data_IF_953793231189
#
_entry.id   IF_953793231189
#
_cell.length_a   1.000
_cell.length_b   1.000
_cell.length_c   1.000
_cell.angle_alpha   90.00
_cell.angle_beta   90.00
_cell.angle_gamma   90.00
#
_symmetry.space_group_name_H-M   'P 1'
#
loop_
_entity.id
_entity.type
_entity.pdbx_description
1 polymer ?
#
# COMPACT_ATOMS: atom_id res chain seq x y z
N UNK A 1 -11.24 -9.02 -8.81
CA UNK A 1 -12.33 -8.24 -9.30
C UNK A 1 -12.33 -7.17 -10.13
N UNK A 2 -12.83 -6.76 -11.29
CA UNK A 2 -12.13 -5.79 -11.81
C UNK A 2 -13.21 -4.61 -11.46
N UNK A 3 -12.93 -3.22 -10.84
CA UNK A 3 -13.26 -2.23 -10.60
C UNK A 3 -12.24 -1.20 -10.27
N UNK A 4 -13.22 0.23 -9.91
CA UNK A 4 -11.75 1.18 -9.06
C UNK A 4 -12.13 1.25 -7.95
N UNK A 5 -11.03 1.23 -7.23
CA UNK A 5 -10.66 0.83 -6.05
C UNK A 5 -10.78 2.23 -4.72
N UNK A 6 -11.17 3.34 -5.87
CA UNK A 6 -11.11 4.51 -4.88
C UNK A 6 -12.37 4.56 -4.57
N UNK A 7 -13.50 4.09 -4.74
CA UNK A 7 -15.13 3.73 -4.51
C UNK A 7 -15.52 2.46 -2.99
N UNK A 8 -15.32 3.31 -2.21
CA UNK A 8 -15.79 2.59 -1.21
C UNK A 8 -16.83 1.08 -1.03
N UNK A 9 -17.45 1.51 -1.78
CA UNK A 9 -18.68 0.11 -1.84
C UNK A 9 -17.87 -0.90 -2.99
N UNK A 10 -16.63 -0.51 -3.70
CA UNK A 10 -16.00 -1.34 -4.25
C UNK A 10 -15.11 -2.47 -3.60
N UNK A 11 -14.46 -1.43 -2.69
CA UNK A 11 -13.46 -2.28 -2.22
C UNK A 11 -14.07 -2.97 -0.84
N UNK A 12 -15.50 -3.19 -0.38
CA UNK A 12 -16.74 -4.09 0.29
C UNK A 12 -16.82 -5.18 -0.87
N UNK A 13 -16.94 -5.01 -2.46
CA UNK A 13 -17.53 -6.15 -2.97
C UNK A 13 -16.38 -7.01 -2.95
N UNK A 14 -15.02 -6.11 -3.40
CA UNK A 14 -13.84 -7.03 -3.72
C UNK A 14 -13.85 -8.19 -2.33
N UNK A 15 -13.53 -7.47 -0.96
CA UNK A 15 -13.79 -8.43 0.37
C UNK A 15 -14.50 -9.72 -0.04
N UNK A 16 -16.38 -8.86 0.05
CA UNK A 16 -16.97 -10.17 0.47
C UNK A 16 -16.81 -11.13 -0.42
N UNK A 17 -16.50 -10.75 -2.00
CA UNK A 17 -16.65 -11.65 -3.07
C UNK A 17 -15.59 -12.67 -2.74
N UNK A 18 -13.80 -12.03 -2.29
CA UNK A 18 -13.20 -13.36 -1.87
C UNK A 18 -13.29 -14.10 -0.35
N UNK A 19 -14.61 -13.61 0.35
CA UNK A 19 -14.83 -14.20 1.35
C UNK A 19 -16.23 -15.40 0.86
N UNK A 20 -17.03 -15.01 0.06
CA UNK A 20 -17.65 -16.03 -0.91
C UNK A 20 -16.75 -17.07 -1.47
N UNK A 21 -15.49 -16.48 -2.12
CA UNK A 21 -15.01 -18.21 -2.90
C UNK A 21 -14.11 -18.69 -2.04
N UNK A 22 -13.66 -18.21 -1.02
CA UNK A 22 -12.65 -18.96 -0.18
C UNK A 22 -12.90 -19.03 0.82
N UNK A 23 -13.59 -18.62 1.71
CA UNK A 23 -14.46 -18.92 2.93
C UNK A 23 -13.58 -17.80 3.71
N UNK A 24 -12.10 -17.04 3.61
CA UNK A 24 -11.54 -16.17 4.59
C UNK A 24 -10.88 -15.26 3.77
N UNK A 25 -10.03 -14.74 4.71
CA UNK A 25 -8.96 -13.77 4.11
C UNK A 25 -8.05 -13.71 4.86
N UNK A 26 -6.79 -14.40 4.81
CA UNK A 26 -5.73 -14.64 5.40
C UNK A 26 -4.20 -13.70 5.15
N UNK A 27 -4.36 -13.39 3.84
CA UNK A 27 -3.15 -12.43 3.37
C UNK A 27 -4.37 -10.98 2.70
N UNK A 28 -3.49 -9.98 2.84
CA UNK A 28 -4.59 -8.44 2.04
C UNK A 28 -2.90 -8.10 2.11
N UNK A 29 -3.18 -7.56 0.29
CA UNK A 29 -1.93 -6.78 -0.05
C UNK A 29 -2.29 -5.51 -0.77
N UNK A 30 -2.02 -4.44 -0.46
CA UNK A 30 -2.41 -3.04 -0.80
C UNK A 30 -1.52 -2.72 -1.65
N UNK A 31 -1.62 -3.03 -2.91
CA UNK A 31 -0.41 -2.95 -4.03
C UNK A 31 -0.81 -1.67 -4.60
N UNK A 32 -2.15 -1.48 -5.03
CA UNK A 32 -2.30 -0.32 -5.97
C UNK A 32 -1.62 0.84 -5.77
N UNK A 33 -1.55 1.51 -6.67
CA UNK A 33 -0.69 3.15 -6.42
C UNK A 33 -1.19 3.65 -8.05
N UNK A 34 -1.31 4.85 -7.62
CA UNK A 34 -1.42 5.94 -9.06
C UNK A 34 0.07 7.33 -8.88
N UNK A 35 0.72 7.48 -9.77
CA UNK A 35 2.27 8.30 -9.64
C UNK A 35 1.94 9.34 -11.28
N UNK A 36 2.47 10.69 -11.07
CA UNK A 36 2.65 11.61 -12.01
C UNK A 36 3.29 12.16 -11.86
N UNK A 37 4.81 12.43 -12.74
CA UNK A 37 6.14 13.60 -12.31
C UNK A 37 5.20 14.86 -12.93
N UNK A 38 6.14 15.65 -11.91
CA UNK A 38 5.77 17.42 -12.07
C UNK A 38 7.19 18.14 -11.85
N UNK A 39 7.68 18.59 -12.63
CA UNK A 39 8.75 19.39 -12.52
C UNK A 39 8.30 20.74 -11.21
N UNK A 40 7.34 21.17 -11.17
CA UNK A 40 6.89 22.15 -10.09
C UNK A 40 5.92 21.99 -9.75
N UNK A 41 5.25 22.81 -8.48
CA UNK A 41 4.05 22.57 -7.57
C UNK A 41 2.86 22.92 -7.68
N UNK A 42 3.60 24.33 -8.93
CA UNK A 42 2.31 24.86 -9.77
C UNK A 42 1.84 23.95 -11.04
N UNK A 43 2.56 23.01 -11.28
CA UNK A 43 1.97 21.88 -12.35
C UNK A 43 1.02 20.80 -11.86
N UNK A 44 1.38 20.67 -10.61
CA UNK A 44 0.19 20.26 -10.12
C UNK A 44 -1.48 20.81 -9.70
N UNK A 45 -2.21 19.78 -10.67
CA UNK A 45 -3.35 20.44 -10.62
C UNK A 45 -4.14 19.46 -9.43
N UNK A 46 -4.86 20.43 -8.84
CA UNK A 46 -6.02 19.97 -7.37
C UNK A 46 -6.26 18.40 -7.47
N UNK A 47 -6.89 18.06 -8.69
CA UNK A 47 -7.42 17.18 -8.82
C UNK A 47 -6.80 15.85 -9.12
N UNK A 48 -5.02 16.13 -9.69
CA UNK A 48 -4.75 15.05 -9.64
C UNK A 48 -4.10 14.85 -8.43
N UNK A 49 -3.99 16.32 -7.25
CA UNK A 49 -3.42 15.86 -5.66
C UNK A 49 -4.41 14.57 -5.09
N UNK A 50 -6.13 15.21 -5.18
CA UNK A 50 -6.81 14.38 -4.85
C UNK A 50 -6.59 12.79 -5.34
N UNK A 51 -6.70 13.03 -6.83
CA UNK A 51 -6.83 11.53 -7.12
C UNK A 51 -5.93 10.23 -6.85
N UNK A 52 -4.15 11.25 -6.67
CA UNK A 52 -3.58 10.25 -5.85
C UNK A 52 -3.50 10.00 -4.51
N UNK A 53 -4.19 10.63 -3.59
CA UNK A 53 -4.89 10.40 -1.97
C UNK A 53 -5.85 9.06 -2.68
N UNK A 54 -6.81 9.27 -3.16
CA UNK A 54 -7.73 8.53 -3.94
C UNK A 54 -7.54 7.35 -4.26
N UNK A 55 -6.36 6.82 -4.75
CA UNK A 55 -5.68 5.63 -5.10
C UNK A 55 -4.91 5.06 -3.78
N UNK A 56 -4.35 6.00 -3.39
CA UNK A 56 -3.41 5.18 -2.94
C UNK A 56 -3.24 4.90 -1.21
N UNK A 57 -4.18 5.64 -0.45
CA UNK A 57 -4.76 5.52 0.76
C UNK A 57 -5.84 5.13 0.88
N UNK A 58 -6.81 5.99 0.63
CA UNK A 58 -8.55 5.80 0.62
C UNK A 58 -8.75 4.23 0.84
N UNK A 59 -8.04 3.73 -0.64
CA UNK A 59 -8.37 2.12 -0.82
C UNK A 59 -8.27 1.01 0.57
N UNK A 60 -6.68 1.26 0.75
CA UNK A 60 -6.18 0.95 1.88
C UNK A 60 -6.96 1.02 3.00
N UNK A 61 -6.94 2.14 3.35
CA UNK A 61 -8.37 2.14 4.73
C UNK A 61 -9.72 1.38 4.83
N UNK A 62 -10.07 1.73 3.39
CA UNK A 62 -11.28 0.84 3.20
C UNK A 62 -11.45 -0.83 2.83
N UNK A 63 -9.97 -1.13 1.87
CA UNK A 63 -9.95 -2.63 2.27
C UNK A 63 -9.24 -3.31 3.89
N UNK A 64 -8.88 -2.90 4.46
CA UNK A 64 -8.58 -3.42 5.67
C UNK A 64 -9.64 -3.26 6.72
N UNK A 65 -10.77 -1.96 6.86
CA UNK A 65 -11.89 -1.86 7.42
C UNK A 65 -12.63 -3.06 6.85
N UNK A 66 -13.04 -2.88 5.75
CA UNK A 66 -13.57 -4.57 5.43
C UNK A 66 -13.06 -5.64 5.51
N UNK A 67 -11.48 -5.96 5.37
CA UNK A 67 -11.22 -7.29 5.80
C UNK A 67 -11.22 -7.58 6.98
N UNK A 68 -10.93 -6.59 7.92
CA UNK A 68 -9.82 -7.39 9.32
C UNK A 68 -10.76 -8.33 10.37
N UNK A 69 -12.57 -7.77 10.12
CA UNK A 69 -13.21 -8.82 11.12
C UNK A 69 -13.83 -10.05 10.52
N UNK A 70 -12.69 -9.95 9.16
CA UNK A 70 -12.76 -11.61 8.34
C UNK A 70 -11.20 -12.00 8.46
N UNK A 71 -10.49 -11.37 9.09
CA UNK A 71 -9.28 -11.89 9.34
C UNK A 71 -9.00 -13.17 10.82
N UNK A 72 -8.32 -14.22 10.87
CA UNK A 72 -8.06 -14.87 11.85
C UNK A 72 -6.87 -14.89 12.40
N UNK A 73 -6.63 -14.73 13.66
CA UNK A 73 -5.23 -14.90 14.12
C UNK A 73 -4.46 -16.20 13.00
N UNK A 74 -3.32 -15.22 13.10
CA UNK A 74 -1.99 -15.19 12.23
C UNK A 74 -1.90 -14.83 10.91
N UNK A 75 -3.18 -14.02 10.51
CA UNK A 75 -3.49 -13.31 8.90
C UNK A 75 -2.67 -12.29 8.87
N UNK A 76 -1.86 -11.84 7.90
CA UNK A 76 -1.21 -10.89 7.42
C UNK A 76 -1.96 -9.72 6.51
N UNK A 77 -1.10 -8.45 6.85
CA UNK A 77 -1.73 -7.20 6.27
C UNK A 77 -0.12 -6.55 5.56
N UNK A 78 0.15 -6.65 3.87
CA UNK A 78 0.91 -6.07 3.13
C UNK A 78 0.86 -4.93 2.43
N UNK A 79 1.17 -3.87 3.17
CA UNK A 79 1.07 -2.39 2.36
C UNK A 79 2.34 -2.31 1.37
N UNK A 80 2.15 -1.56 0.18
CA UNK A 80 3.36 -1.48 -1.05
C UNK A 80 3.78 -0.02 -0.46
N UNK A 81 4.72 0.64 0.00
CA UNK A 81 5.01 2.29 0.34
C UNK A 81 6.19 2.22 -0.89
N UNK A 82 6.89 3.33 -0.93
CA UNK A 82 8.43 3.47 -1.87
C UNK A 82 9.40 3.44 -1.27
N UNK A 83 10.77 3.81 -1.27
CA UNK A 83 12.10 4.46 -1.05
C UNK A 83 12.03 6.14 -0.87
N UNK A 84 10.48 6.96 -1.80
CA UNK A 84 9.70 7.82 -2.11
C UNK A 84 9.40 8.39 -0.29
N UNK A 85 9.01 7.42 0.54
CA UNK A 85 8.87 7.90 1.63
C UNK A 85 10.03 8.32 2.76
N UNK A 86 10.88 7.96 2.24
CA UNK A 86 12.24 8.03 2.91
C UNK A 86 12.96 9.34 2.39
N UNK A 87 13.31 9.21 1.03
CA UNK A 87 14.39 9.86 0.10
C UNK A 87 13.10 10.37 -0.87
N UNK A 88 12.39 11.29 -0.95
CA UNK A 88 11.54 11.72 -1.90
C UNK A 88 12.34 12.47 -2.88
N UNK A 89 11.75 11.69 -4.13
CA UNK A 89 12.52 12.45 -5.45
C UNK A 89 11.44 13.87 -5.66
N UNK A 90 12.57 14.71 -6.40
CA UNK A 90 11.51 16.51 -6.05
C UNK A 90 10.63 16.26 -7.59
N UNK A 91 10.61 15.10 -8.31
CA UNK A 91 9.77 15.20 -9.16
C UNK A 91 8.01 14.35 -8.89
N UNK A 92 8.28 13.90 -7.66
CA UNK A 92 6.77 13.26 -7.19
C UNK A 92 6.34 13.32 -5.81
N UNK A 93 5.84 15.03 -6.12
CA UNK A 93 5.48 15.44 -4.81
C UNK A 93 3.89 14.51 -4.06
N UNK A 94 2.87 14.63 -4.87
CA UNK A 94 1.81 13.79 -4.69
C UNK A 94 2.30 12.72 -3.97
N UNK A 95 2.66 11.67 -4.84
CA UNK A 95 3.05 10.25 -4.67
C UNK A 95 3.88 10.20 -3.53
N UNK A 96 4.86 10.71 -3.16
CA UNK A 96 5.62 10.81 -1.81
C UNK A 96 4.84 10.82 -1.04
N UNK A 97 4.06 11.93 -1.05
CA UNK A 97 3.33 12.66 0.44
C UNK A 97 2.53 11.29 0.43
N UNK A 98 1.75 10.46 -0.39
CA UNK A 98 0.71 9.56 0.29
C UNK A 98 1.67 7.70 0.48
N UNK A 99 3.04 8.29 -0.40
CA UNK A 99 4.11 6.88 0.36
C UNK A 99 4.61 6.96 2.22
N UNK A 100 4.51 8.28 2.32
CA UNK A 100 5.04 8.51 3.67
C UNK A 100 3.73 8.43 4.17
N UNK A 101 2.39 8.77 4.12
CA UNK A 101 1.50 8.13 4.48
C UNK A 101 0.76 7.21 4.75
N UNK A 102 1.21 6.19 3.77
CA UNK A 102 1.08 4.50 4.28
C UNK A 102 2.23 4.29 4.87
N UNK A 103 3.31 4.52 5.60
CA UNK A 103 4.44 3.95 6.38
C UNK A 103 3.73 4.43 7.93
N UNK A 104 3.25 5.52 7.79
CA UNK A 104 2.51 5.64 9.24
C UNK A 104 0.93 5.18 9.07
N UNK A 105 0.48 4.73 8.50
CA UNK A 105 -1.13 4.21 8.45
C UNK A 105 -0.56 2.89 8.70
N UNK A 106 0.60 1.93 8.49
CA UNK A 106 1.21 0.40 8.62
C UNK A 106 1.60 0.35 10.03
N UNK A 107 2.59 1.59 10.54
CA UNK A 107 2.82 1.56 11.95
C UNK A 107 1.53 1.80 12.77
N UNK A 108 0.54 2.33 12.70
CA UNK A 108 -0.50 2.57 13.61
C UNK A 108 -1.50 1.91 13.72
N UNK A 109 -1.64 1.02 12.14
CA UNK A 109 -2.78 -0.11 12.55
C UNK A 109 -2.50 -1.44 12.56
N UNK A 110 -0.81 -1.60 12.68
CA UNK A 110 -0.32 -3.05 13.03
C UNK A 110 -0.30 -2.61 15.11
N UNK A 111 -0.15 -1.37 15.60
CA UNK A 111 -0.31 -1.08 16.96
C UNK A 111 -1.97 -1.51 17.70
N UNK A 112 -2.98 -0.90 16.66
CA UNK A 112 -4.10 -0.98 17.36
C UNK A 112 -4.38 -2.48 17.03
N UNK A 113 -3.94 -3.41 15.84
CA UNK A 113 -4.33 -4.75 15.93
C UNK A 113 -4.06 -5.56 17.01
N UNK A 114 -2.43 -5.21 17.52
CA UNK A 114 -1.81 -6.26 18.42
C UNK A 114 -2.18 -5.59 20.05
N UNK A 115 -2.68 -4.51 20.40
CA UNK A 115 -3.44 -4.08 21.57
C UNK A 115 -4.28 -4.61 21.73
N UNK A 116 -5.87 -5.05 20.61
CA UNK A 116 -6.80 -5.81 20.90
C UNK A 116 -6.69 -7.02 20.21
N UNK A 117 -5.16 -7.59 20.43
CA UNK A 117 -4.95 -9.19 20.94
C UNK A 117 -5.64 -10.21 19.72
N UNK A 118 -5.80 -9.20 18.38
CA UNK A 118 -6.32 -9.97 17.29
C UNK A 118 -4.92 -11.24 16.47
N UNK A 119 -4.29 -11.17 16.84
CA UNK A 119 -2.77 -11.72 16.39
C UNK A 119 -2.62 -11.88 14.74
N UNK A 120 -2.81 -9.97 13.93
CA UNK A 120 -2.69 -9.81 12.57
C UNK A 120 -1.41 -9.12 12.78
N UNK A 121 -1.12 -9.37 11.64
CA UNK A 121 0.27 -8.97 11.80
C UNK A 121 0.08 -7.84 10.16
N UNK A 122 0.55 -6.43 10.58
CA UNK A 122 1.19 -5.84 9.69
C UNK A 122 2.10 -5.23 8.99
N UNK A 123 2.47 -5.64 7.64
CA UNK A 123 4.23 -5.21 7.73
C UNK A 123 3.99 -3.94 6.60
N UNK A 124 4.88 -2.82 6.19
CA UNK A 124 4.94 -2.21 4.67
C UNK A 124 6.34 -2.68 3.81
N UNK A 125 6.33 -3.05 2.39
CA UNK A 125 7.00 -3.55 1.79
C UNK A 125 7.56 -1.86 1.16
N UNK A 126 9.10 -1.25 1.53
CA UNK A 126 9.66 -0.24 0.33
C UNK A 126 10.60 -0.50 -1.02
N UNK A 127 9.88 -0.54 -1.94
CA UNK A 127 10.41 -0.87 -3.31
C UNK A 127 11.63 0.52 -3.76
N UNK A 128 12.95 -0.03 -3.91
CA UNK A 128 13.28 1.36 -4.65
C UNK A 128 12.94 0.98 -6.63
N UNK A 129 13.94 1.10 -7.08
CA UNK A 129 13.86 1.64 -8.54
C UNK A 129 13.41 -0.14 -8.78
N UNK A 130 12.27 -0.01 -9.07
CA UNK A 130 11.81 -2.03 -10.27
C UNK A 130 11.63 -1.33 -11.47
N UNK A 131 11.75 -2.04 -12.67
CA UNK A 131 10.79 -1.79 -13.67
C UNK A 131 9.49 -2.30 -13.85
N UNK A 132 8.27 -1.25 -13.77
CA UNK A 132 7.22 -1.98 -13.80
C UNK A 132 6.26 -0.96 -15.03
N UNK A 133 4.99 -1.08 -15.53
CA UNK A 133 4.26 -0.19 -16.28
C UNK A 133 4.41 1.46 -15.46
N UNK A 134 4.28 0.98 -14.24
CA UNK A 134 3.88 2.53 -13.82
C UNK A 134 4.97 3.38 -13.67
N UNK A 135 6.30 2.84 -14.28
CA UNK A 135 7.37 4.19 -14.28
C UNK A 135 7.66 4.19 -15.46
N UNK A 136 7.08 3.59 -16.89
CA UNK A 136 7.93 3.62 -18.30
C UNK A 136 6.72 4.09 -19.18
N UNK A 137 5.66 4.38 -18.89
CA UNK A 137 4.39 5.42 -19.32
C UNK A 137 4.85 6.22 -19.90
N UNK A 138 5.57 6.09 -20.88
CA UNK A 138 6.65 8.08 -21.85
C UNK A 138 5.45 8.71 -22.04
N UNK A 139 6.10 10.42 -21.42
CA UNK A 139 5.11 11.09 -21.74
C UNK A 139 4.97 11.79 -23.45
N UNK A 140 5.56 11.56 -24.19
CA UNK A 140 5.78 11.95 -25.45
C UNK A 140 4.38 11.82 -26.78
N UNK A 141 2.92 11.19 -25.97
CA UNK A 141 2.41 11.21 -27.01
C UNK A 141 0.69 10.94 -26.21
N UNK A 142 0.58 10.48 -24.52
CA UNK A 142 -0.04 10.02 -24.16
C UNK A 142 -1.19 11.40 -23.80
N UNK A 143 -2.01 11.80 -23.78
CA UNK A 143 -3.27 12.45 -23.23
C UNK A 143 -4.23 11.71 -23.01
N UNK A 144 -3.46 10.81 -21.70
CA UNK A 144 -4.52 10.25 -20.87
C UNK A 144 -3.76 9.32 -19.79
N UNK A 145 -4.65 9.58 -18.84
CA UNK A 145 -3.31 9.17 -17.45
C UNK A 145 -3.92 7.51 -16.59
N UNK A 146 -3.49 6.93 -17.10
CA UNK A 146 -3.35 5.72 -17.02
C UNK A 146 -3.08 5.33 -15.47
N UNK A 147 -4.67 4.36 -15.05
CA UNK A 147 -4.39 4.02 -13.43
C UNK A 147 -4.31 2.58 -13.63
N UNK A 148 -3.01 2.02 -13.24
CA UNK A 148 -2.24 0.65 -13.44
C UNK A 148 -2.60 -0.01 -11.95
N UNK A 149 -3.87 -0.68 -12.27
CA UNK A 149 -4.48 -1.26 -11.09
C UNK A 149 -3.71 -2.57 -10.97
N UNK A 150 -2.72 -2.31 -9.88
CA UNK A 150 -1.31 -3.53 -9.64
C UNK A 150 -2.15 -4.03 -8.65
N UNK A 151 -3.64 -5.79 -9.39
CA UNK A 151 -3.84 -6.16 -8.25
C UNK A 151 -3.59 -6.08 -6.67
N UNK A 152 -5.08 -6.40 -6.27
CA UNK A 152 -4.67 -6.36 -5.02
C UNK A 152 -4.49 -8.11 -4.63
N UNK A 153 -3.92 -8.68 -4.08
CA UNK A 153 -3.64 -10.01 -4.52
C UNK A 153 -4.27 -10.89 -3.13
N UNK A 154 -5.16 -11.31 -2.68
CA UNK A 154 -5.87 -11.65 -1.79
C UNK A 154 -5.73 -13.10 -1.66
N UNK A 155 -4.57 -13.41 -0.77
CA UNK A 155 -4.27 -15.04 -1.07
C UNK A 155 -4.72 -15.98 -0.06
N UNK A 156 -5.53 -17.00 0.15
CA UNK A 156 -5.98 -18.00 1.32
C UNK A 156 -5.77 -18.91 0.95
N UNK A 157 -5.36 -19.71 2.33
CA UNK A 157 -4.31 -21.41 2.41
C UNK A 157 -5.24 -21.97 2.00
N UNK A 158 -5.42 -22.79 0.71
CA UNK A 158 -5.54 -24.07 0.43
C UNK A 158 -4.86 -24.46 -0.83
N UNK A 159 -3.74 -25.30 -0.31
CA UNK A 159 -3.00 -26.02 -1.29
C UNK A 159 -2.62 -25.14 -2.23
N UNK A 160 -1.58 -24.48 -2.90
CA UNK A 160 -0.74 -24.33 -3.63
C UNK A 160 0.09 -25.50 -3.90
N UNK A 161 -0.94 -25.93 -5.00
CA UNK A 161 -0.32 -27.05 -5.79
C UNK A 161 0.75 -26.64 -6.83
N UNK A 162 2.47 -27.18 -6.46
CA UNK A 162 3.36 -27.15 -7.30
C UNK A 162 3.62 -25.45 -7.44
N UNK A 163 4.72 -25.34 -7.97
CA UNK A 163 5.87 -23.56 -8.32
C UNK A 163 6.44 -24.09 -9.63
N UNK A 164 5.75 -23.95 -10.49
CA UNK A 164 6.42 -23.55 -11.17
C UNK A 164 6.64 -21.93 -12.35
N UNK A 165 7.92 -21.50 -11.91
CA UNK A 165 8.46 -19.88 -12.54
C UNK A 165 7.51 -18.49 -12.25
N UNK A 166 7.98 -18.87 -10.52
CA UNK A 166 7.74 -17.12 -10.11
C UNK A 166 9.22 -17.38 -8.40
N UNK A 167 10.08 -18.04 -8.93
CA UNK A 167 11.26 -17.89 -7.64
C UNK A 167 12.20 -17.12 -8.29
N UNK A 168 12.07 -15.91 -8.42
CA UNK A 168 13.39 -15.20 -8.30
C UNK A 168 12.88 -13.97 -7.39
N UNK A 169 12.31 -13.56 -6.98
CA UNK A 169 12.61 -12.52 -5.60
C UNK A 169 13.64 -12.45 -5.24
N UNK A 170 14.67 -11.70 -5.34
CA UNK A 170 15.95 -11.57 -4.61
C UNK A 170 15.11 -11.04 -3.17
N UNK A 171 15.87 -11.54 -2.06
CA UNK A 171 15.85 -11.35 -0.52
C UNK A 171 15.07 -9.99 -0.97
N UNK A 172 14.13 -9.11 -1.03
CA UNK A 172 13.75 -7.61 -0.50
C UNK A 172 14.08 -7.59 0.92
N UNK A 173 14.29 -6.53 1.41
CA UNK A 173 14.83 -6.58 3.39
C UNK A 173 13.17 -6.07 3.68
N UNK A 174 12.51 -7.37 4.24
CA UNK A 174 11.90 -7.10 4.26
C UNK A 174 12.05 -6.28 6.25
N UNK A 175 12.02 -4.85 5.97
CA UNK A 175 11.98 -4.09 7.01
C UNK A 175 11.05 -4.34 8.29
N UNK A 176 11.49 -5.11 9.06
CA UNK A 176 10.61 -4.67 10.23
C UNK A 176 10.79 -3.81 11.18
N UNK A 177 9.65 -2.50 11.02
CA UNK A 177 9.23 -1.31 11.60
C UNK A 177 9.76 -1.82 12.95
N UNK A 178 10.66 -1.10 13.87
CA UNK A 178 10.74 -1.15 15.22
C UNK A 178 9.90 -0.79 15.62
N UNK A 179 8.83 -1.63 16.61
CA UNK A 179 7.87 -0.88 17.59
C UNK A 179 8.39 -0.18 18.86
N UNK A 180 8.20 0.93 18.42
CA UNK A 180 9.00 1.90 19.78
C UNK A 180 8.42 1.35 20.90
N UNK A 181 8.66 0.68 22.10
CA UNK A 181 8.65 0.66 23.15
C UNK A 181 9.12 1.66 23.79
N UNK A 182 8.22 2.47 24.23
CA UNK A 182 8.36 3.42 25.68
C UNK A 182 9.66 3.51 26.48
N UNK A 183 10.60 4.55 26.20
CA UNK A 183 11.58 5.27 26.92
C UNK A 183 12.10 6.92 26.62
N UNK A 184 11.28 7.37 27.40
CA UNK A 184 11.55 9.36 27.55
C UNK A 184 12.87 9.55 27.40
N UNK A 185 13.56 10.47 26.36
CA UNK A 185 14.60 11.05 26.37
C UNK A 185 14.21 12.25 25.20
N UNK A 186 14.38 14.03 26.21
CA UNK A 186 14.64 14.75 25.85
C UNK A 186 16.09 14.97 25.11
N UNK A 187 15.97 15.85 24.10
CA UNK A 187 17.31 16.72 23.70
C UNK A 187 16.41 16.76 22.05
N UNK A 188 16.18 17.92 21.12
CA UNK A 188 16.79 18.63 21.19
C UNK A 188 17.31 19.46 19.95
N UNK A 189 17.05 20.36 19.20
CA UNK A 189 17.64 21.14 18.35
C UNK A 189 17.08 20.68 16.92
N UNK A 190 15.99 21.68 16.74
CA UNK A 190 15.55 21.96 15.03
C UNK A 190 17.25 23.17 14.79
N UNK A 191 17.13 23.44 13.31
CA UNK A 191 17.59 24.98 12.31
C UNK A 191 16.56 25.61 11.96
N UNK A 192 16.70 26.46 12.18
CA UNK A 192 15.50 27.78 12.15
C UNK A 192 14.62 28.44 12.43
#
# INVERSE_FOLDING_TARGET
>A
VKGDIRKENHCKKIVQKAIKEFGSVDILVNNAAFQMSRETIMEIPTEEWIKTFDTNIHPMFYLCKAAVPHMKKGSSIINTTSVNAYNPSEVLLPYAATKGAIQNFTSNLSQILLLQGTGIRVNAVAPGPVWTPLKYLRPHRAKSPTIISSTLILITGRKISSPRSCTKFPTLPVIRIPCPVLKPRCTGIFPT
#
